data_IF_162206169774
#
_entry.id   IF_162206169774
#
_cell.length_a   1.000
_cell.length_b   1.000
_cell.length_c   1.000
_cell.angle_alpha   90.00
_cell.angle_beta   90.00
_cell.angle_gamma   90.00
#
_symmetry.space_group_name_H-M   'P 1'
#
loop_
_entity.id
_entity.type
_entity.pdbx_description
1 polymer ?
#
# COMPACT_ATOMS: atom_id res chain seq x y z
N UNK A 1 -13.93 -11.78 -19.50
CA UNK A 1 -12.12 -11.48 -19.54
C UNK A 1 -11.32 -10.60 -19.32
N UNK A 2 -10.39 -11.49 -18.19
CA UNK A 2 -9.58 -10.69 -17.77
C UNK A 2 -8.04 -10.41 -18.16
N UNK A 3 -7.41 -9.45 -18.42
CA UNK A 3 -6.20 -9.38 -18.76
C UNK A 3 -5.12 -8.72 -18.49
N UNK A 4 -3.81 -9.66 -18.11
CA UNK A 4 -2.82 -9.27 -16.64
C UNK A 4 -3.08 -10.02 -15.34
N UNK A 5 -1.92 -10.42 -14.72
CA UNK A 5 -2.01 -10.78 -13.50
C UNK A 5 -1.74 -10.10 -12.42
N UNK A 6 -2.17 -8.34 -12.01
CA UNK A 6 -1.88 -7.67 -11.11
C UNK A 6 -2.89 -7.82 -9.97
N UNK A 7 -2.31 -7.76 -8.94
CA UNK A 7 -3.12 -7.68 -7.89
C UNK A 7 -5.14 -6.91 -8.35
N UNK A 8 -4.91 -5.88 -9.10
CA UNK A 8 -6.46 -5.08 -9.09
C UNK A 8 -7.01 -6.17 -9.96
N UNK A 9 -6.54 -6.89 -10.88
CA UNK A 9 -7.39 -7.79 -11.74
C UNK A 9 -7.42 -9.14 -11.41
N UNK A 10 -6.45 -9.52 -10.42
CA UNK A 10 -7.01 -10.99 -9.51
C UNK A 10 -8.02 -11.14 -8.70
N UNK A 11 -7.82 -9.73 -7.66
CA UNK A 11 -9.16 -9.54 -7.15
C UNK A 11 -10.37 -9.94 -7.59
N UNK A 12 -10.65 -8.75 -9.10
CA UNK A 12 -11.96 -9.04 -9.18
C UNK A 12 -12.13 -9.62 -9.73
N UNK A 13 -11.11 -10.69 -10.78
CA UNK A 13 -11.08 -12.23 -11.09
C UNK A 13 -11.97 -13.33 -10.18
N UNK A 14 -11.19 -12.95 -9.14
CA UNK A 14 -11.80 -13.46 -7.68
C UNK A 14 -13.03 -13.09 -7.35
N UNK A 15 -13.33 -12.38 -7.34
CA UNK A 15 -14.77 -11.66 -6.86
C UNK A 15 -15.87 -11.90 -8.20
N UNK A 16 -15.54 -11.92 -9.62
CA UNK A 16 -16.44 -12.30 -10.12
C UNK A 16 -16.56 -14.16 -10.60
N UNK A 17 -15.33 -14.57 -10.29
CA UNK A 17 -15.60 -16.59 -9.73
C UNK A 17 -16.67 -16.27 -9.02
N UNK A 18 -16.47 -15.86 -7.59
CA UNK A 18 -17.34 -16.31 -6.47
C UNK A 18 -18.58 -15.98 -6.98
N UNK A 19 -18.95 -15.17 -7.79
CA UNK A 19 -20.38 -14.57 -7.97
C UNK A 19 -21.00 -15.05 -9.33
N UNK A 20 -19.88 -16.35 -9.27
CA UNK A 20 -20.70 -17.21 -10.30
C UNK A 20 -20.54 -16.64 -11.81
N UNK A 21 -19.06 -16.23 -11.95
CA UNK A 21 -19.33 -15.99 -13.66
C UNK A 21 -18.17 -16.86 -13.79
N UNK A 22 -17.86 -16.88 -15.60
CA UNK A 22 -17.05 -17.75 -15.83
C UNK A 22 -15.79 -17.12 -16.19
N UNK A 23 -14.72 -17.01 -15.28
CA UNK A 23 -13.79 -16.24 -15.88
C UNK A 23 -12.73 -16.58 -16.45
N UNK A 24 -12.44 -16.33 -17.48
CA UNK A 24 -10.86 -16.46 -18.51
C UNK A 24 -10.14 -15.46 -18.30
N UNK A 25 -8.55 -15.54 -17.51
CA UNK A 25 -7.96 -14.51 -17.35
C UNK A 25 -6.61 -15.18 -18.02
N UNK A 26 -5.81 -14.16 -18.54
CA UNK A 26 -4.50 -13.93 -19.50
C UNK A 26 -3.62 -13.36 -19.18
N UNK A 27 -2.33 -13.67 -19.19
CA UNK A 27 -1.16 -12.77 -19.37
C UNK A 27 0.15 -13.36 -20.22
N UNK A 28 0.48 -11.93 -20.72
CA UNK A 28 1.24 -12.36 -21.80
C UNK A 28 3.00 -12.42 -20.93
N UNK A 29 3.04 -12.08 -19.34
CA UNK A 29 3.83 -12.57 -19.01
C UNK A 29 4.38 -14.07 -18.29
N UNK A 30 5.09 -14.68 -18.46
CA UNK A 30 5.48 -15.38 -18.24
C UNK A 30 5.65 -15.84 -16.33
N UNK A 31 5.09 -15.09 -15.57
CA UNK A 31 5.21 -14.60 -14.64
C UNK A 31 3.66 -14.10 -13.83
N UNK A 32 3.52 -14.42 -12.69
CA UNK A 32 1.97 -13.26 -12.23
C UNK A 32 3.17 -12.11 -11.22
N UNK A 33 1.88 -10.98 -11.64
CA UNK A 33 1.63 -10.05 -11.08
C UNK A 33 1.97 -8.96 -11.47
N UNK A 34 2.17 -8.75 -12.85
CA UNK A 34 3.01 -7.74 -13.76
C UNK A 34 3.11 -6.57 -13.60
N UNK A 35 3.04 -5.47 -13.35
CA UNK A 35 3.92 -4.23 -12.69
C UNK A 35 3.87 -4.48 -11.03
N UNK A 36 3.21 -5.01 -10.33
CA UNK A 36 3.07 -5.26 -9.09
C UNK A 36 4.07 -6.81 -8.59
N UNK A 37 4.78 -7.31 -10.00
CA UNK A 37 5.58 -8.64 -9.24
C UNK A 37 6.25 -8.87 -8.27
N UNK A 38 6.60 -9.80 -7.62
CA UNK A 38 7.49 -10.51 -6.75
C UNK A 38 8.70 -11.32 -7.42
N UNK A 39 9.85 -10.50 -7.84
CA UNK A 39 10.83 -11.01 -8.33
C UNK A 39 11.48 -12.36 -7.61
N UNK A 40 11.42 -13.43 -8.09
CA UNK A 40 12.60 -13.97 -7.67
C UNK A 40 13.05 -15.33 -8.77
N UNK A 41 14.10 -15.69 -8.64
CA UNK A 41 15.37 -15.65 -7.77
C UNK A 41 15.89 -14.18 -8.30
N UNK A 42 16.86 -13.78 -7.06
CA UNK A 42 17.90 -12.37 -6.89
C UNK A 42 18.53 -12.23 -8.51
N UNK A 43 19.12 -13.28 -8.68
CA UNK A 43 19.42 -13.10 -10.40
C UNK A 43 18.79 -12.32 -11.13
N UNK A 44 17.33 -12.63 -11.62
CA UNK A 44 16.68 -12.21 -12.19
C UNK A 44 15.55 -10.44 -11.84
N UNK A 45 16.24 -10.05 -10.91
CA UNK A 45 16.00 -8.59 -10.46
C UNK A 45 17.04 -7.86 -10.88
N UNK A 46 18.77 -8.53 -11.43
CA UNK A 46 19.35 -8.17 -11.68
C UNK A 46 19.56 -7.73 -13.58
N UNK A 47 19.19 -8.94 -13.91
CA UNK A 47 18.56 -8.84 -15.27
C UNK A 47 17.08 -8.34 -15.50
N UNK A 48 16.15 -8.12 -15.10
CA UNK A 48 15.56 -6.74 -15.26
C UNK A 48 15.70 -5.54 -15.29
N UNK A 49 16.63 -5.31 -13.87
CA UNK A 49 17.21 -3.97 -13.80
C UNK A 49 18.53 -3.39 -14.56
N UNK A 50 18.88 -4.60 -15.81
CA UNK A 50 20.07 -4.63 -16.45
C UNK A 50 21.44 -4.38 -16.13
N UNK A 51 21.30 -4.81 -14.39
CA UNK A 51 22.60 -4.66 -13.56
C UNK A 51 23.53 -5.92 -14.76
N UNK A 52 25.06 -5.50 -14.47
CA UNK A 52 26.23 -6.41 -14.70
C UNK A 52 26.41 -7.94 -14.17
N UNK A 53 26.80 -8.61 -14.00
CA UNK A 53 27.57 -9.94 -13.57
C UNK A 53 26.27 -10.27 -12.94
N UNK A 54 26.45 -11.11 -11.58
CA UNK A 54 25.25 -11.80 -10.94
C UNK A 54 25.50 -10.50 -9.63
N UNK A 55 24.34 -11.65 -9.10
CA UNK A 55 24.47 -11.49 -7.72
C UNK A 55 25.77 -11.94 -6.72
N UNK A 56 26.79 -10.70 -5.90
CA UNK A 56 27.39 -11.17 -5.60
C UNK A 56 27.29 -11.87 -4.18
N UNK A 57 28.18 -13.09 -3.97
CA UNK A 57 28.13 -13.87 -2.32
C UNK A 57 27.55 -13.03 -1.80
N UNK A 58 27.95 -11.61 -1.11
CA UNK A 58 27.53 -11.07 0.17
C UNK A 58 25.85 -11.09 -0.06
N UNK A 59 25.24 -11.28 -1.21
CA UNK A 59 23.60 -11.23 -0.94
C UNK A 59 22.93 -12.69 -0.64
N UNK A 60 24.14 -13.76 -0.17
CA UNK A 60 23.45 -14.97 -0.37
C UNK A 60 22.64 -15.82 -1.93
N UNK A 61 21.92 -16.69 -1.70
CA UNK A 61 21.64 -17.47 -2.63
C UNK A 61 20.02 -16.84 -2.93
N UNK A 62 20.69 -16.48 -4.25
CA UNK A 62 19.30 -15.57 -4.82
C UNK A 62 18.23 -16.28 -4.78
N UNK A 63 17.56 -17.37 -4.69
CA UNK A 63 16.36 -18.16 -4.22
C UNK A 63 15.59 -17.58 -3.11
N UNK A 64 16.31 -17.00 -2.21
CA UNK A 64 15.97 -16.82 -0.65
C UNK A 64 15.51 -15.36 -0.74
N UNK A 65 15.05 -14.74 -1.91
CA UNK A 65 14.94 -13.67 -2.25
C UNK A 65 13.41 -13.47 -2.85
N UNK A 66 12.36 -13.13 -2.36
CA UNK A 66 11.02 -12.18 -3.12
C UNK A 66 11.49 -11.07 -3.11
N UNK A 67 11.67 -10.23 -4.60
CA UNK A 67 11.65 -8.79 -4.26
C UNK A 67 10.44 -7.86 -4.95
N UNK A 68 9.75 -7.58 -4.37
CA UNK A 68 7.95 -7.16 -4.44
C UNK A 68 8.77 -5.45 -5.83
N UNK A 69 8.25 -5.70 -6.96
CA UNK A 69 8.60 -4.56 -7.55
C UNK A 69 8.18 -3.12 -6.95
N UNK A 70 6.66 -3.18 -6.76
CA UNK A 70 5.38 -2.43 -5.72
C UNK A 70 5.37 -2.69 -4.52
N UNK A 71 5.90 -2.67 -3.62
CA UNK A 71 5.12 -3.14 -2.38
C UNK A 71 4.67 -1.76 -1.38
N UNK A 72 3.30 -2.41 -1.12
CA UNK A 72 2.45 -2.34 -0.67
C UNK A 72 2.27 -3.02 0.93
N UNK A 73 1.50 -1.92 1.89
CA UNK A 73 1.46 -2.84 3.41
C UNK A 73 -0.45 -2.91 2.93
N UNK A 74 -0.79 -3.85 3.44
CA UNK A 74 -2.17 -4.14 4.02
C UNK A 74 -2.61 -3.33 5.27
N UNK A 75 -3.78 -2.52 5.39
CA UNK A 75 -4.22 -1.65 6.55
C UNK A 75 -5.12 -2.88 7.24
N UNK A 76 -4.68 -3.47 8.27
CA UNK A 76 -5.39 -4.58 8.96
C UNK A 76 -6.96 -4.42 9.34
N UNK A 77 -7.66 -3.57 9.28
CA UNK A 77 -9.18 -3.19 9.02
C UNK A 77 -9.40 -2.69 7.85
N UNK A 78 -8.08 -2.58 6.54
CA UNK A 78 -9.04 -1.74 5.92
C UNK A 78 -9.65 -2.46 4.46
N UNK A 79 -10.16 -1.86 3.21
CA UNK A 79 -11.06 -2.71 2.47
C UNK A 79 -10.29 -3.95 1.97
N UNK A 80 -9.24 -3.96 1.80
CA UNK A 80 -8.25 -4.99 1.04
C UNK A 80 -8.86 -6.20 1.75
N UNK A 81 -8.33 -5.82 3.11
CA UNK A 81 -8.52 -7.17 4.35
C UNK A 81 -9.80 -7.93 4.28
N UNK A 82 -11.13 -6.89 4.01
CA UNK A 82 -11.89 -7.51 4.04
C UNK A 82 -12.56 -8.50 2.68
N UNK A 83 -11.75 -7.66 1.33
CA UNK A 83 -12.57 -8.47 0.43
C UNK A 83 -11.30 -9.72 0.13
N UNK A 84 -10.47 -9.95 1.26
CA UNK A 84 -9.28 -11.33 1.17
C UNK A 84 -10.21 -12.25 1.78
N UNK A 85 -10.82 -11.50 3.13
CA UNK A 85 -11.50 -12.46 3.88
C UNK A 85 -12.72 -12.69 3.34
N UNK A 86 -13.60 -12.20 2.49
CA UNK A 86 -14.88 -12.83 1.96
C UNK A 86 -14.62 -13.59 0.17
N UNK A 87 -13.45 -13.74 0.02
CA UNK A 87 -13.15 -14.42 -1.34
C UNK A 87 -12.38 -15.49 -0.56
N UNK A 88 -12.39 -15.83 0.62
CA UNK A 88 -11.60 -17.06 1.59
C UNK A 88 -10.19 -17.43 1.28
N UNK A 89 -9.59 -16.50 0.60
CA UNK A 89 -8.16 -16.82 -0.04
C UNK A 89 -7.43 -16.67 1.00
N UNK A 90 -7.81 -16.03 1.78
CA UNK A 90 -6.77 -16.06 3.76
C UNK A 90 -6.12 -17.29 3.96
N UNK A 91 -7.52 -18.19 3.81
CA UNK A 91 -6.92 -19.60 4.32
C UNK A 91 -5.63 -20.08 3.30
N UNK A 92 -5.07 -19.70 2.34
CA UNK A 92 -3.92 -19.69 1.70
C UNK A 92 -2.80 -18.85 1.66
N UNK A 93 -2.56 -18.09 3.10
CA UNK A 93 -1.97 -16.98 3.07
C UNK A 93 -1.42 -16.68 4.65
N UNK A 94 -0.01 -16.48 4.43
CA UNK A 94 0.66 -15.97 6.06
C UNK A 94 0.99 -14.09 5.88
N UNK A 95 -0.38 -13.69 7.32
CA UNK A 95 0.19 -12.73 7.28
C UNK A 95 1.29 -12.24 8.56
N UNK A 96 2.14 -11.43 8.24
CA UNK A 96 2.45 -11.06 9.44
C UNK A 96 2.40 -9.25 9.64
N UNK A 97 2.46 -9.19 11.09
CA UNK A 97 2.35 -7.52 11.50
C UNK A 97 3.98 -7.23 11.36
N UNK A 98 3.57 -5.97 10.85
CA UNK A 98 4.41 -4.67 10.24
C UNK A 98 5.14 -4.13 11.65
N UNK A 99 6.04 -3.78 11.93
CA UNK A 99 7.05 -3.49 13.47
C UNK A 99 6.77 -2.72 14.32
N UNK A 100 6.61 -1.67 13.02
CA UNK A 100 6.47 -0.27 12.98
C UNK A 100 6.12 1.02 12.13
N UNK A 101 5.59 1.62 12.23
CA UNK A 101 4.79 3.06 11.27
C UNK A 101 6.08 4.69 12.25
N UNK A 102 6.33 4.85 10.97
CA UNK A 102 7.42 6.07 11.54
C UNK A 102 7.24 7.56 10.68
N UNK A 103 7.18 8.43 11.07
CA UNK A 103 7.45 9.45 10.30
C UNK A 103 8.63 10.48 10.20
N UNK A 104 8.46 11.29 9.67
CA UNK A 104 10.21 12.28 9.26
C UNK A 104 9.41 13.87 9.66
N UNK A 105 10.52 13.89 10.65
CA UNK A 105 10.43 15.69 11.31
C UNK A 105 11.81 15.98 11.35
N UNK A 106 12.43 17.33 11.03
CA UNK A 106 13.46 17.58 11.16
C UNK A 106 14.76 17.22 10.79
N UNK A 107 14.76 16.42 10.08
CA UNK A 107 16.19 15.80 10.07
C UNK A 107 16.41 14.03 10.71
N UNK A 108 14.98 13.74 11.21
CA UNK A 108 14.92 12.25 12.35
C UNK A 108 13.34 11.45 12.37
N UNK A 109 13.57 10.18 12.54
CA UNK A 109 12.17 10.00 12.20
C UNK A 109 11.63 9.50 13.63
N UNK A 110 10.44 9.11 13.68
CA UNK A 110 10.05 9.31 14.94
C UNK A 110 8.76 8.03 15.00
N UNK A 111 8.25 7.67 15.83
CA UNK A 111 7.06 6.40 16.18
C UNK A 111 5.71 7.42 15.90
N UNK A 112 4.60 7.14 14.61
CA UNK A 112 3.26 7.68 14.81
C UNK A 112 2.73 7.66 16.10
N UNK A 113 2.32 8.41 16.44
CA UNK A 113 1.70 8.12 17.94
C UNK A 113 0.33 8.07 17.51
N UNK A 114 -0.41 7.02 18.41
CA UNK A 114 -1.73 6.37 17.32
C UNK A 114 -3.04 6.37 18.57
N UNK A 115 -2.05 5.87 20.09
CA UNK A 115 -3.20 6.08 21.25
C UNK A 115 -2.95 7.43 22.01
N UNK A 116 -3.67 7.31 23.11
CA UNK A 116 -3.49 8.41 24.17
C UNK A 116 -2.26 8.07 25.03
N UNK A 117 -1.56 7.36 25.33
CA UNK A 117 -0.39 6.76 25.97
C UNK A 117 0.85 7.39 25.16
N UNK A 118 0.79 6.77 23.68
CA UNK A 118 1.57 7.21 22.79
C UNK A 118 1.66 8.67 22.61
N UNK A 119 0.57 9.73 22.52
CA UNK A 119 0.71 10.71 22.24
C UNK A 119 1.49 11.18 23.74
N UNK A 120 0.68 11.17 24.69
CA UNK A 120 1.73 11.41 26.00
C UNK A 120 3.63 11.24 25.91
N UNK A 121 3.50 9.93 25.45
CA UNK A 121 4.98 9.52 25.37
C UNK A 121 5.88 10.11 24.16
N UNK A 122 5.19 10.43 23.43
CA UNK A 122 5.83 10.95 21.68
C UNK A 122 6.75 11.97 21.70
N UNK A 123 8.07 12.42 21.26
CA UNK A 123 8.90 12.92 21.18
C UNK A 123 8.71 14.42 20.07
N UNK A 124 7.85 13.89 19.21
CA UNK A 124 7.43 14.62 17.98
C UNK A 124 7.26 15.85 18.44
N UNK A 125 6.27 15.99 19.78
CA UNK A 125 5.28 17.14 20.29
C UNK A 125 5.98 17.76 21.58
N UNK A 126 5.80 18.88 22.08
CA UNK A 126 5.36 19.76 22.87
C UNK A 126 4.84 19.25 23.92
N UNK A 127 4.90 19.70 25.06
CA UNK A 127 4.22 18.78 26.29
C UNK A 127 2.62 19.58 26.45
N UNK A 128 2.06 20.82 25.81
CA UNK A 128 0.99 21.79 25.46
C UNK A 128 0.09 21.03 24.47
N UNK A 129 1.25 21.09 23.10
CA UNK A 129 0.97 19.96 21.96
C UNK A 129 -0.09 18.93 22.14
N UNK A 130 1.19 18.15 22.98
CA UNK A 130 0.45 16.31 23.18
C UNK A 130 -0.89 16.86 24.06
N UNK A 131 -1.15 17.41 24.77
CA UNK A 131 -2.57 17.25 25.55
C UNK A 131 -3.71 17.96 24.60
N UNK A 132 -3.64 18.84 23.56
CA UNK A 132 -4.33 19.10 22.27
C UNK A 132 -3.99 18.26 21.30
N UNK A 133 -3.33 17.35 21.02
CA UNK A 133 -3.33 16.30 20.26
C UNK A 133 -4.04 14.94 20.88
N UNK A 134 -3.96 14.84 22.22
CA UNK A 134 -4.30 13.53 22.98
C UNK A 134 -6.24 13.88 22.92
N UNK A 135 -6.71 15.19 22.92
CA UNK A 135 -8.03 14.98 23.13
C UNK A 135 -8.79 15.22 21.87
N UNK A 136 -8.16 15.64 20.55
CA UNK A 136 -8.39 15.06 19.44
C UNK A 136 -8.37 14.09 19.16
N UNK A 137 -7.40 12.65 19.51
CA UNK A 137 -7.28 11.25 19.43
C UNK A 137 -8.55 11.01 19.97
N UNK A 138 -8.85 11.38 21.14
CA UNK A 138 -10.01 10.92 22.21
C UNK A 138 -11.60 11.23 21.29
N UNK A 139 -11.66 12.64 20.54
CA UNK A 139 -12.73 12.93 20.17
C UNK A 139 -12.54 12.24 18.23
N UNK A 140 -11.59 11.62 18.00
CA UNK A 140 -12.42 11.00 16.43
C UNK A 140 -12.48 9.32 16.78
N UNK A 141 -11.36 8.86 18.18
CA UNK A 141 -12.47 7.67 18.69
C UNK A 141 -13.83 7.86 19.44
N UNK A 142 -14.52 8.43 20.04
CA UNK A 142 -15.67 8.65 20.25
C UNK A 142 -16.90 9.33 18.99
N UNK A 143 -16.28 9.48 18.18
CA UNK A 143 -16.94 10.11 16.85
C UNK A 143 -18.18 8.68 16.34
N UNK A 144 -19.20 8.96 16.07
CA UNK A 144 -20.25 8.08 15.58
C UNK A 144 -21.34 8.77 14.69
N UNK A 145 -21.41 8.60 13.51
CA UNK A 145 -21.87 9.10 12.65
C UNK A 145 -23.62 8.96 12.97
N UNK A 146 -23.65 7.80 13.43
CA UNK A 146 -25.07 7.84 13.90
C UNK A 146 -25.71 8.20 15.20
N UNK A 147 -24.57 9.14 15.91
CA UNK A 147 -25.19 9.79 17.35
C UNK A 147 -24.62 11.20 17.06
N UNK A 148 -25.21 12.33 16.85
CA UNK A 148 -24.71 13.75 16.58
C UNK A 148 -23.64 14.29 17.55
N UNK A 149 -24.50 13.57 19.20
CA UNK A 149 -23.58 14.22 20.31
C UNK A 149 -22.29 13.47 20.67
N UNK A 150 -21.87 13.07 19.61
CA UNK A 150 -20.07 12.65 19.69
C UNK A 150 -19.44 13.45 18.45
N UNK A 151 -20.31 14.55 17.31
CA UNK A 151 -19.99 15.82 16.64
C UNK A 151 -19.41 16.85 17.00
N UNK A 152 -19.44 17.17 18.54
CA UNK A 152 -18.92 18.00 19.75
C UNK A 152 -18.91 18.98 18.75
N UNK A 153 -20.32 19.91 18.41
CA UNK A 153 -20.64 21.03 17.34
C UNK A 153 -19.59 21.52 15.90
N UNK A 154 -19.14 20.15 15.53
CA UNK A 154 -18.81 20.16 13.75
C UNK A 154 -19.79 19.12 13.50
N UNK A 155 -19.93 20.06 12.03
CA UNK A 155 -20.92 19.07 11.14
C UNK A 155 -19.72 18.24 10.17
N UNK A 156 -20.08 17.37 10.28
CA UNK A 156 -19.31 16.25 9.69
C UNK A 156 -19.28 16.47 7.96
N UNK A 157 -20.38 16.83 7.79
CA UNK A 157 -20.19 16.27 5.65
C UNK A 157 -20.14 18.30 5.13
N UNK A 158 -19.95 19.29 6.38
CA UNK A 158 -19.86 20.58 5.57
C UNK A 158 -18.38 21.24 6.45
N UNK A 159 -18.02 20.60 7.71
CA UNK A 159 -17.10 21.57 8.09
C UNK A 159 -15.69 21.07 7.64
N UNK A 160 -14.84 21.85 7.35
CA UNK A 160 -13.37 21.33 6.52
C UNK A 160 -12.50 20.60 7.90
N UNK A 161 -11.67 19.51 7.41
CA UNK A 161 -10.50 19.37 8.24
C UNK A 161 -9.86 20.52 9.23
N UNK A 162 -9.65 21.80 8.43
CA UNK A 162 -8.49 22.76 8.92
C UNK A 162 -9.62 23.46 10.20
N UNK A 163 -10.62 23.25 10.11
CA UNK A 163 -11.38 24.06 11.28
C UNK A 163 -11.30 23.35 12.24
N UNK A 164 -11.61 21.56 12.11
CA UNK A 164 -11.79 20.56 13.24
C UNK A 164 -9.90 20.65 13.66
N UNK A 165 -8.82 21.14 12.81
CA UNK A 165 -7.70 20.90 13.71
C UNK A 165 -7.41 22.55 14.45
N UNK A 166 -8.22 23.91 14.05
CA UNK A 166 -8.12 24.89 14.49
C UNK A 166 -9.13 24.94 15.56
N UNK A 167 -10.32 24.14 15.82
CA UNK A 167 -10.91 23.66 16.64
C UNK A 167 -10.14 23.11 18.24
N UNK A 168 -8.94 21.84 17.79
CA UNK A 168 -8.73 21.45 18.72
C UNK A 168 -7.23 22.25 18.87
N UNK A 169 -6.42 23.16 18.42
CA UNK A 169 -5.24 24.23 18.45
C UNK A 169 -4.45 23.30 18.03
N UNK A 170 -4.63 22.53 16.82
CA UNK A 170 -2.99 21.62 16.49
C UNK A 170 -2.34 22.54 15.07
N UNK A 171 -1.28 22.68 15.72
CA UNK A 171 -0.02 23.51 14.84
C UNK A 171 0.20 22.79 13.56
N UNK A 172 1.03 23.03 12.77
CA UNK A 172 0.92 22.54 10.80
C UNK A 172 1.81 21.51 11.07
N UNK A 173 2.97 21.33 12.33
CA UNK A 173 3.82 20.19 12.43
C UNK A 173 3.24 18.97 12.66
N UNK A 174 1.68 18.85 13.44
CA UNK A 174 1.15 18.02 13.96
C UNK A 174 -0.08 17.55 12.34
N UNK A 175 -0.23 18.39 11.72
CA UNK A 175 -1.49 18.52 10.84
C UNK A 175 -0.54 17.37 9.69
N UNK A 176 0.92 18.13 9.47
CA UNK A 176 1.18 17.01 8.81
C UNK A 176 1.44 15.93 9.15
N UNK A 177 1.87 15.50 10.22
CA UNK A 177 2.04 13.82 10.87
C UNK A 177 0.41 13.26 10.90
N UNK A 178 -0.45 14.04 10.91
CA UNK A 178 -1.82 13.53 11.25
C UNK A 178 -2.19 13.17 9.59
N UNK A 179 -2.76 14.09 8.96
CA UNK A 179 -2.92 14.04 7.19
C UNK A 179 -1.80 13.13 6.72
N UNK A 180 -0.64 13.05 7.06
CA UNK A 180 -0.16 12.31 5.84
C UNK A 180 0.58 10.99 6.82
N UNK A 181 0.57 10.44 7.87
CA UNK A 181 0.75 9.28 8.67
C UNK A 181 -0.28 8.37 9.32
N UNK A 182 -1.17 9.14 9.60
CA UNK A 182 -2.74 8.22 10.10
C UNK A 182 -3.41 8.45 9.27
N UNK A 183 -3.93 9.81 8.65
CA UNK A 183 -5.07 9.60 7.31
C UNK A 183 -4.86 9.29 6.42
N UNK A 184 -3.42 8.74 6.06
CA UNK A 184 -2.76 8.07 4.58
C UNK A 184 -3.18 9.31 3.42
N UNK A 185 -3.12 10.59 3.52
CA UNK A 185 -3.27 11.51 2.52
C UNK A 185 -2.21 11.45 1.54
N UNK A 186 -1.66 11.97 0.32
CA UNK A 186 -0.76 12.08 -0.01
C UNK A 186 -0.60 13.76 -0.13
N UNK A 187 -1.40 14.87 0.12
CA UNK A 187 -1.37 16.18 -0.17
C UNK A 187 -2.70 17.19 0.85
N UNK A 188 -1.90 17.81 0.95
CA UNK A 188 -2.76 18.67 1.98
C UNK A 188 -4.28 19.01 1.74
N UNK A 189 -4.69 18.74 0.49
CA UNK A 189 -5.84 18.82 -0.46
C UNK A 189 -6.87 18.12 0.62
N UNK A 190 -7.00 17.69 1.40
CA UNK A 190 -7.74 17.08 2.34
C UNK A 190 -8.47 18.40 3.36
N UNK A 191 -7.84 18.99 3.70
CA UNK A 191 -7.69 20.06 5.14
C UNK A 191 -9.24 21.22 4.30
N UNK A 192 -9.17 21.47 3.09
CA UNK A 192 -10.19 22.19 3.20
C UNK A 192 -11.69 20.92 2.41
N UNK A 193 -11.76 19.69 2.68
CA UNK A 193 -12.59 18.84 2.39
C UNK A 193 -12.93 18.64 3.77
N UNK A 194 -14.64 18.04 3.50
CA UNK A 194 -15.35 17.72 4.66
C UNK A 194 -14.94 16.57 5.89
N UNK A 195 -14.61 17.18 6.83
CA UNK A 195 -13.96 15.99 7.92
C UNK A 195 -14.15 14.70 8.32
N UNK A 196 -15.02 14.40 7.56
CA UNK A 196 -15.85 12.98 7.50
C UNK A 196 -14.93 11.94 7.35
N UNK A 197 -14.25 11.65 5.98
CA UNK A 197 -13.57 11.09 5.64
C UNK A 197 -12.16 11.08 6.24
N UNK A 198 -11.44 12.10 6.72
CA UNK A 198 -10.41 12.14 7.80
C UNK A 198 -10.31 11.58 8.60
N UNK A 199 -11.93 12.34 9.57
CA UNK A 199 -11.64 11.14 10.81
C UNK A 199 -12.20 9.79 10.69
N UNK A 200 -12.60 8.94 9.84
CA UNK A 200 -12.69 8.16 9.25
C UNK A 200 -12.09 7.00 8.70
N UNK A 201 -10.44 7.86 8.28
CA UNK A 201 -9.34 7.14 8.36
C UNK A 201 -8.22 7.20 8.90
N UNK A 202 -8.75 8.11 10.01
CA UNK A 202 -7.75 8.41 11.66
C UNK A 202 -8.04 6.92 12.39
N UNK A 203 -9.03 6.93 12.02
CA UNK A 203 -9.81 6.01 13.31
C UNK A 203 -9.93 4.31 12.65
N UNK A 204 -9.77 4.51 11.35
CA UNK A 204 -9.54 3.12 10.66
C UNK A 204 -8.45 2.81 10.96
N UNK A 205 -7.23 4.01 11.04
CA UNK A 205 -5.97 3.22 11.40
C UNK A 205 -5.47 3.23 12.90
N UNK A 206 -6.37 3.69 13.66
CA UNK A 206 -6.16 3.45 15.78
C UNK A 206 -6.63 2.04 15.41
N UNK A 207 -7.65 2.21 15.30
CA UNK A 207 -8.50 0.33 15.18
C UNK A 207 -7.74 -0.78 14.57
N UNK A 208 -7.05 -0.66 13.46
CA UNK A 208 -5.82 -1.29 12.87
C UNK A 208 -4.72 -1.93 13.61
N UNK A 209 -4.57 -0.50 14.22
CA UNK A 209 -2.89 -0.40 15.25
C UNK A 209 -3.80 -1.31 16.64
N UNK A 210 -4.96 -1.12 17.03
CA UNK A 210 -5.41 -2.01 18.14
C UNK A 210 -5.69 -3.45 18.30
N UNK A 211 -5.42 -4.00 17.13
CA UNK A 211 -5.95 -5.13 16.70
C UNK A 211 -4.58 -5.66 17.11
N UNK A 212 -3.19 -5.20 16.72
CA UNK A 212 -1.87 -5.64 16.61
C UNK A 212 -1.47 -4.97 17.35
N UNK A 213 -1.24 -4.19 17.92
CA UNK A 213 -0.23 -3.55 18.88
C UNK A 213 0.85 -2.56 18.44
N UNK A 214 1.65 -2.75 17.03
CA UNK A 214 3.14 -2.90 16.94
C UNK A 214 2.66 -1.96 15.67
N UNK A 215 1.81 -2.14 15.16
CA UNK A 215 1.40 -1.02 13.91
C UNK A 215 0.28 -1.39 13.22
N UNK A 216 -0.52 -0.67 12.51
CA UNK A 216 -1.72 -0.83 12.10
C UNK A 216 -1.63 -1.72 10.65
N UNK A 217 -0.27 -2.33 9.79
CA UNK A 217 -0.05 -2.85 8.59
C UNK A 217 0.21 -4.18 9.27
N UNK A 218 -0.35 -5.04 7.96
CA UNK A 218 0.05 -6.66 7.56
C UNK A 218 0.63 -6.24 6.22
N UNK A 219 1.63 -7.55 5.87
CA UNK A 219 2.23 -7.79 4.92
C UNK A 219 2.59 -9.43 5.04
N UNK A 220 2.53 -10.02 3.66
CA UNK A 220 2.60 -11.47 3.16
C UNK A 220 3.89 -11.90 3.72
N UNK A 221 4.06 -13.04 4.21
CA UNK A 221 5.07 -13.81 3.71
C UNK A 221 5.51 -14.12 2.62
N UNK A 222 7.04 -14.52 2.08
CA UNK A 222 7.14 -14.59 0.60
C UNK A 222 6.26 -13.37 -0.37
N UNK A 223 6.46 -12.33 0.37
CA UNK A 223 5.92 -11.02 -0.56
C UNK A 223 4.45 -10.85 -1.33
N UNK A 224 3.99 -9.66 -2.00
CA UNK A 224 2.84 -9.84 -2.32
C UNK A 224 2.54 -10.70 -3.90
N UNK A 225 3.32 -11.32 -4.19
CA UNK A 225 3.17 -11.95 -5.71
C UNK A 225 2.16 -13.53 -5.05
N UNK A 226 2.64 -13.57 -3.89
CA UNK A 226 1.42 -14.63 -3.34
C UNK A 226 -0.18 -14.41 -3.58
N UNK A 227 -0.45 -12.88 -3.56
CA UNK A 227 -1.56 -12.72 -3.58
C UNK A 227 -2.16 -13.03 -5.33
N UNK A 228 -1.61 -12.92 -6.18
CA UNK A 228 -1.89 -13.36 -7.61
C UNK A 228 -2.14 -14.49 -7.74
N UNK A 229 -0.87 -15.30 -7.24
CA UNK A 229 -0.98 -16.96 -6.99
C UNK A 229 -2.21 -17.44 -6.64
N UNK A 230 -2.82 -16.86 -5.44
CA UNK A 230 -3.49 -17.09 -4.29
C UNK A 230 -5.51 -17.10 -5.39
N UNK A 231 -5.16 -15.89 -5.84
CA UNK A 231 -6.23 -15.29 -6.69
C UNK A 231 -6.37 -16.45 -8.15
N UNK A 232 -5.49 -16.65 -8.88
CA UNK A 232 -5.16 -17.93 -9.66
C UNK A 232 -6.09 -18.92 -9.20
N UNK A 233 -5.58 -19.58 -8.12
CA UNK A 233 -5.46 -20.77 -7.51
C UNK A 233 -7.29 -20.79 -7.17
N UNK A 234 -7.94 -19.51 -6.46
CA UNK A 234 -9.19 -19.24 -6.23
C UNK A 234 -10.17 -19.44 -7.26
N UNK A 235 -10.03 -18.43 -8.18
CA UNK A 235 -10.67 -18.73 -9.65
C UNK A 235 -10.52 -19.99 -10.83
N UNK A 236 -9.62 -20.91 -9.95
CA UNK A 236 -9.57 -22.16 -11.13
C UNK A 236 -10.83 -23.05 -10.17
N UNK A 237 -11.03 -22.85 -8.47
CA UNK A 237 -11.64 -23.78 -8.01
C UNK A 237 -13.19 -23.48 -8.66
N UNK A 238 -13.67 -22.29 -8.73
CA UNK A 238 -14.43 -21.77 -9.60
C UNK A 238 -14.37 -21.84 -11.22
N UNK A 239 -14.29 -22.86 -11.56
CA UNK A 239 -14.19 -23.60 -12.83
C UNK A 239 -13.59 -22.10 -13.96
N UNK A 240 -12.86 -21.16 -13.07
CA UNK A 240 -12.27 -20.21 -14.30
C UNK A 240 -10.83 -21.08 -14.68
N UNK A 241 -10.38 -19.98 -15.22
CA UNK A 241 -8.61 -20.39 -15.85
C UNK A 241 -7.43 -19.27 -16.89
N UNK A 242 -6.48 -19.39 -15.67
CA UNK A 242 -5.49 -18.45 -15.88
C UNK A 242 -4.61 -19.50 -16.85
N UNK A 243 -4.07 -18.42 -17.55
CA UNK A 243 -3.06 -18.41 -19.00
C UNK A 243 -1.68 -17.82 -18.84
N UNK A 244 -0.78 -17.75 -18.31
CA UNK A 244 0.38 -17.50 -18.12
C UNK A 244 0.94 -17.78 -19.90
N UNK A 245 2.21 -16.56 -20.14
CA UNK A 245 2.74 -16.51 -21.15
C UNK A 245 1.82 -16.86 -22.66
N UNK A 246 0.63 -16.09 -22.52
CA UNK A 246 0.14 -15.23 -23.55
C UNK A 246 -0.29 -14.33 -24.33
N UNK A 247 1.23 -14.69 -25.44
CA UNK A 247 1.77 -13.06 -25.85
C UNK A 247 0.33 -12.02 -26.57
N UNK A 248 0.59 -10.73 -26.30
CA UNK A 248 -0.02 -10.08 -27.52
C UNK A 248 0.62 -9.02 -28.69
N UNK A 249 0.35 -9.76 -29.57
CA UNK A 249 0.86 -9.79 -30.83
C UNK A 249 2.00 -8.82 -31.17
N UNK A 250 2.45 -7.39 -30.42
CA UNK A 250 2.97 -5.99 -31.14
C UNK A 250 3.23 -5.18 -30.17
N UNK A 251 4.29 -4.58 -29.59
CA UNK A 251 5.04 -3.37 -29.39
C UNK A 251 6.41 -3.86 -29.34
N UNK A 252 7.48 -3.11 -30.10
CA UNK A 252 8.55 -3.33 -30.17
C UNK A 252 9.45 -1.94 -30.09
N UNK A 253 10.69 -1.15 -29.74
CA UNK A 253 12.59 -1.91 -29.74
C UNK A 253 13.25 -1.09 -28.63
N UNK A 254 14.05 -1.98 -27.95
CA UNK A 254 15.17 -3.17 -27.87
C UNK A 254 16.50 -2.85 -28.51
N UNK A 255 17.08 -2.12 -27.84
CA UNK A 255 19.04 -2.20 -27.73
C UNK A 255 19.75 -2.00 -26.28
N UNK A 256 21.31 -2.57 -26.26
CA UNK A 256 21.99 -1.98 -25.87
C UNK A 256 22.08 -2.02 -24.30
N UNK A 257 22.64 -2.30 -23.42
CA UNK A 257 22.74 -2.44 -22.17
C UNK A 257 24.18 -2.01 -21.55
N UNK A 258 24.34 -1.34 -20.45
CA UNK A 258 25.49 -1.10 -19.54
C UNK A 258 25.17 -0.72 -18.09
N UNK A 259 25.43 -2.01 -17.02
CA UNK A 259 26.88 -2.11 -16.38
C UNK A 259 27.31 -0.99 -15.20
N UNK A 260 27.23 -1.70 -14.37
CA UNK A 260 27.92 -0.54 -12.62
C UNK A 260 28.42 -1.13 -11.56
N UNK A 261 28.49 -0.84 -10.30
CA UNK A 261 29.14 -1.27 -9.20
C UNK A 261 28.79 -1.03 -7.85
N UNK A 262 29.28 -1.54 -6.87
CA UNK A 262 28.68 -1.65 -5.24
C UNK A 262 29.28 -1.40 -4.10
N UNK A 263 29.10 -0.84 -2.72
CA UNK A 263 28.67 -0.30 -2.09
C UNK A 263 28.88 -1.03 -0.37
N UNK A 264 29.14 -0.53 0.48
CA UNK A 264 28.96 -1.48 2.10
C UNK A 264 28.55 -0.75 3.31
N UNK A 265 27.93 -1.58 4.32
CA UNK A 265 27.52 -1.62 6.17
C UNK A 265 26.10 -1.91 6.36
N UNK A 266 25.88 -1.65 7.35
CA UNK A 266 24.60 -2.44 8.38
C UNK A 266 23.81 -1.85 8.83
N UNK A 267 22.47 -2.41 9.37
CA UNK A 267 21.00 -1.51 9.27
C UNK A 267 20.12 -2.59 10.11
N UNK A 268 19.02 -2.53 9.65
CA UNK A 268 18.02 -2.14 11.06
C UNK A 268 17.11 -3.32 10.71
N UNK A 269 16.96 -3.83 12.95
CA UNK A 269 16.02 -5.52 12.95
C UNK A 269 14.73 -5.18 12.16
N UNK A 270 14.16 -5.91 11.16
CA UNK A 270 12.81 -5.92 10.69
C UNK A 270 11.71 -4.96 9.91
N UNK A 271 11.05 -5.60 9.68
CA UNK A 271 10.06 -4.52 8.41
C UNK A 271 9.13 -3.66 9.10
N UNK A 272 9.00 -2.28 8.54
CA UNK A 272 8.42 -1.00 8.64
C UNK A 272 8.05 0.17 7.93
N UNK A 273 7.20 0.77 8.28
CA UNK A 273 6.75 1.92 7.14
C UNK A 273 7.71 3.41 7.84
N UNK A 274 8.18 4.12 6.71
CA UNK A 274 8.87 5.72 6.81
C UNK A 274 7.84 6.56 5.94
N UNK A 275 6.81 7.55 6.21
CA UNK A 275 6.36 8.53 5.57
C UNK A 275 7.02 9.96 5.77
N UNK A 276 7.93 10.56 4.77
CA UNK A 276 8.11 11.49 5.02
C UNK A 276 7.37 12.67 4.10
N UNK A 277 6.70 13.79 5.07
CA UNK A 277 5.44 14.94 4.50
C UNK A 277 5.66 15.54 3.72
N UNK A 278 5.48 16.07 2.17
CA UNK A 278 5.70 16.79 1.34
C UNK A 278 6.50 18.14 2.06
N UNK A 279 5.51 18.89 3.35
CA UNK A 279 6.04 20.04 3.49
C UNK A 279 7.59 19.77 4.52
N UNK A 280 8.06 18.84 5.02
CA UNK A 280 8.96 18.14 5.79
C UNK A 280 10.32 18.24 4.75
N UNK A 281 10.16 18.50 3.33
CA UNK A 281 11.20 18.30 2.73
C UNK A 281 11.15 19.16 1.22
N UNK A 282 10.00 20.02 1.50
CA UNK A 282 9.78 21.44 0.34
C UNK A 282 9.48 20.74 -0.95
N UNK A 283 8.34 19.69 -1.19
CA UNK A 283 7.81 18.87 -2.08
C UNK A 283 6.33 19.40 -2.51
N UNK A 284 6.08 18.87 -3.70
CA UNK A 284 4.36 18.85 -3.67
C UNK A 284 3.76 16.79 -3.77
N UNK A 285 4.77 16.19 -3.02
CA UNK A 285 3.89 14.95 -2.54
C UNK A 285 5.67 14.44 -1.54
N UNK A 286 4.61 13.39 -0.91
CA UNK A 286 5.55 12.34 0.01
C UNK A 286 6.75 11.39 -0.71
N UNK A 287 7.27 11.33 0.18
CA UNK A 287 8.37 10.22 0.01
C UNK A 287 7.80 8.82 1.02
N UNK A 288 7.40 8.22 0.49
CA UNK A 288 7.41 6.92 1.25
C UNK A 288 8.92 5.89 1.23
N UNK A 289 9.10 5.13 2.63
CA UNK A 289 9.56 4.23 2.14
C UNK A 289 9.14 2.37 3.19
N UNK A 290 9.18 1.98 2.13
CA UNK A 290 8.99 0.48 2.42
C UNK A 290 9.89 -0.16 2.85
N UNK A 291 10.39 -0.58 4.37
CA UNK A 291 11.25 -1.86 4.22
C UNK A 291 10.43 -2.90 4.85
N UNK A 292 11.41 -4.12 4.64
CA UNK A 292 10.57 -5.90 4.50
C UNK A 292 12.69 -6.28 4.18
N UNK A 293 11.63 -7.32 5.07
CA UNK A 293 13.22 -8.60 5.50
C UNK A 293 13.13 -9.98 5.69
N UNK A 294 14.29 -10.50 5.94
CA UNK A 294 14.08 -11.75 6.21
C UNK A 294 13.17 -12.47 6.84
N UNK A 295 12.83 -11.69 7.89
CA UNK A 295 11.64 -12.09 8.78
C UNK A 295 10.27 -12.25 7.87
N UNK A 296 10.12 -11.74 6.94
CA UNK A 296 8.73 -11.84 6.03
C UNK A 296 9.60 -12.81 4.71
N UNK A 297 10.50 -13.74 5.05
CA UNK A 297 10.49 -14.51 3.79
C UNK A 297 11.07 -14.23 2.67
N UNK A 298 11.51 -12.56 2.16
CA UNK A 298 11.52 -12.01 0.79
C UNK A 298 13.09 -11.49 0.71
N UNK A 299 13.72 -11.50 1.94
CA UNK A 299 15.33 -11.56 1.81
C UNK A 299 16.08 -13.00 2.62
N UNK A 300 17.51 -12.94 1.86
CA UNK A 300 18.60 -14.09 2.62
C UNK A 300 18.56 -13.29 4.38
N UNK A 301 19.26 -14.13 4.53
CA UNK A 301 18.99 -14.42 6.20
C UNK A 301 20.03 -12.95 6.76
N UNK A 302 19.57 -12.07 7.36
CA UNK A 302 19.90 -10.82 8.12
C UNK A 302 19.96 -9.65 6.97
N UNK A 303 19.58 -10.11 5.83
CA UNK A 303 19.09 -8.82 4.87
C UNK A 303 17.80 -8.26 4.71
N UNK A 304 18.02 -7.02 4.31
CA UNK A 304 16.75 -5.90 4.40
C UNK A 304 16.59 -5.51 3.06
N UNK A 305 15.21 -5.18 2.18
CA UNK A 305 14.82 -4.74 1.32
C UNK A 305 13.85 -3.16 1.45
N UNK A 306 14.75 -2.18 1.16
CA UNK A 306 14.25 -1.16 1.31
C UNK A 306 13.87 0.01 0.15
N UNK A 307 12.40 0.31 0.32
CA UNK A 307 12.12 0.60 -1.13
C UNK A 307 11.58 1.87 -1.06
N UNK A 308 12.23 2.86 -2.02
CA UNK A 308 11.83 4.38 -1.78
C UNK A 308 10.78 5.17 -2.79
N UNK A 309 9.93 5.52 -2.50
CA UNK A 309 8.53 5.70 -3.58
C UNK A 309 8.36 7.08 -3.68
N UNK A 310 8.23 8.03 -4.62
CA UNK A 310 7.63 9.59 -4.72
C UNK A 310 7.17 9.75 -5.75
N UNK A 311 6.35 11.09 -6.37
CA UNK A 311 6.05 11.12 -7.66
C UNK A 311 6.67 11.75 -8.55
N UNK A 312 8.02 11.79 -9.43
CA UNK A 312 8.70 12.67 -10.05
C UNK A 312 8.13 14.13 -10.30
N UNK A 313 8.97 15.15 -9.51
CA UNK A 313 8.65 16.48 -9.52
C UNK A 313 9.31 16.97 -10.86
N UNK A 314 10.23 16.99 -10.71
CA UNK A 314 11.51 17.25 -11.69
C UNK A 314 12.84 16.41 -12.33
N UNK A 315 13.39 17.17 -13.52
CA UNK A 315 14.33 16.14 -14.39
C UNK A 315 15.10 15.91 -13.62
N UNK A 316 15.37 15.79 -12.62
CA UNK A 316 16.08 15.23 -11.56
C UNK A 316 15.83 14.55 -10.46
N UNK A 317 15.22 13.49 -10.81
CA UNK A 317 14.17 12.66 -9.72
C UNK A 317 15.13 11.49 -8.75
N UNK A 318 16.52 11.13 -8.68
CA UNK A 318 17.59 10.82 -7.94
C UNK A 318 17.78 12.07 -6.74
N UNK A 319 17.45 13.23 -6.92
CA UNK A 319 18.05 14.01 -6.10
C UNK A 319 16.90 14.40 -5.26
N UNK A 320 15.39 14.17 -5.62
CA UNK A 320 14.44 14.32 -4.69
C UNK A 320 14.54 13.31 -3.38
N UNK A 321 14.37 11.80 -3.63
CA UNK A 321 14.55 11.02 -2.76
C UNK A 321 15.73 10.91 -2.01
N UNK A 322 16.98 11.89 -2.05
CA UNK A 322 18.00 11.76 -1.09
C UNK A 322 17.98 11.85 0.20
N UNK A 323 16.83 12.31 0.82
CA UNK A 323 16.71 13.02 2.57
C UNK A 323 16.00 11.00 2.79
N UNK A 324 15.37 10.60 2.21
CA UNK A 324 14.99 8.83 2.41
C UNK A 324 16.27 8.22 1.94
N UNK A 325 17.49 8.15 1.27
CA UNK A 325 18.43 7.77 0.77
C UNK A 325 19.51 7.89 2.49
N UNK A 326 19.75 8.72 2.91
CA UNK A 326 20.71 9.33 3.73
C UNK A 326 19.80 8.30 5.52
N UNK A 327 18.71 8.02 5.18
CA UNK A 327 18.34 7.51 6.49
C UNK A 327 18.69 5.97 6.29
N UNK A 328 19.46 5.51 5.39
CA UNK A 328 18.91 4.17 4.60
C UNK A 328 20.64 3.52 4.46
N UNK A 329 21.23 5.13 4.29
CA UNK A 329 22.94 4.61 4.44
C UNK A 329 23.35 3.72 5.84
N UNK A 330 24.17 3.01 5.51
CA UNK A 330 25.01 2.34 4.31
C UNK A 330 23.91 1.82 3.79
N UNK A 331 23.63 1.82 2.32
CA UNK A 331 23.35 0.74 1.11
C UNK A 331 24.15 -0.06 0.43
N UNK A 332 23.58 -1.26 0.41
CA UNK A 332 24.64 -2.49 -0.16
C UNK A 332 24.23 -2.62 -2.00
N UNK A 333 23.19 -2.50 -2.33
CA UNK A 333 23.12 -2.91 -3.73
C UNK A 333 21.78 -1.26 -3.88
N UNK A 334 21.72 -0.98 -4.86
CA UNK A 334 20.53 -0.26 -5.34
C UNK A 334 19.86 -0.40 -6.90
N UNK A 335 18.75 -0.58 -7.20
CA UNK A 335 17.76 -0.45 -8.06
C UNK A 335 17.07 0.69 -8.66
N UNK A 336 16.44 1.14 -9.83
CA UNK A 336 16.18 2.65 -9.73
C UNK A 336 15.25 1.90 -11.08
N UNK A 337 14.16 2.23 -10.67
CA UNK A 337 12.97 2.30 -11.71
C UNK A 337 12.29 3.73 -11.70
N UNK A 338 11.79 3.99 -12.69
CA UNK A 338 10.70 5.74 -13.07
C UNK A 338 10.30 4.63 -13.82
N UNK A 339 8.76 5.03 -13.55
CA UNK A 339 7.10 4.04 -13.65
C UNK A 339 6.17 5.36 -14.36
N UNK A 340 5.99 5.68 -15.62
CA UNK A 340 4.77 5.99 -16.03
C UNK A 340 3.04 5.78 -15.57
N UNK A 341 2.48 6.93 -15.12
CA UNK A 341 1.18 6.44 -14.02
C UNK A 341 0.14 6.97 -15.48
N UNK A 342 -0.30 5.69 -15.43
CA UNK A 342 -1.60 5.76 -16.46
C UNK A 342 -2.91 5.40 -15.76
N UNK A 343 -4.30 6.44 -16.48
CA UNK A 343 -5.68 5.93 -16.18
C UNK A 343 -6.65 5.88 -17.31
N UNK A 344 -7.39 5.21 -16.97
CA UNK A 344 -8.53 5.11 -18.19
C UNK A 344 -8.86 6.72 -17.92
N UNK A 345 -8.77 6.38 -19.96
CA UNK A 345 -10.00 7.81 -20.86
C UNK A 345 -11.22 7.40 -20.99
N UNK A 346 -11.64 5.73 -21.04
CA UNK A 346 -13.18 5.66 -20.96
C UNK A 346 -13.33 4.75 -20.26
N UNK A 347 -14.43 4.81 -19.52
CA UNK A 347 -15.03 4.00 -18.33
C UNK A 347 -15.30 2.76 -18.60
N UNK A 348 -15.51 2.62 -19.79
CA UNK A 348 -16.07 0.95 -20.01
C UNK A 348 -17.84 0.68 -19.94
N UNK A 349 -17.92 1.60 -19.62
CA UNK A 349 -19.46 1.88 -19.58
C UNK A 349 -20.34 1.43 -21.09
N UNK A 350 -19.69 1.85 -22.20
CA UNK A 350 -20.39 1.50 -23.49
C UNK A 350 -19.33 0.49 -24.68
N UNK A 351 -18.05 0.55 -24.15
CA UNK A 351 -17.31 0.06 -24.32
C UNK A 351 -16.98 -1.68 -24.15
N UNK A 352 -17.99 -1.70 -22.70
CA UNK A 352 -17.53 -3.10 -21.82
C UNK A 352 -15.91 -3.38 -21.27
N UNK A 353 -14.91 -2.46 -22.06
CA UNK A 353 -13.32 -2.61 -21.69
C UNK A 353 -13.07 -1.81 -20.32
N UNK A 354 -13.22 -2.42 -18.98
CA UNK A 354 -12.99 -1.95 -18.32
C UNK A 354 -11.31 -1.66 -16.98
N UNK A 355 -10.64 -0.86 -17.86
CA UNK A 355 -9.05 -0.47 -17.46
C UNK A 355 -9.15 -0.22 -16.27
N UNK A 356 -7.83 -0.54 -15.18
CA UNK A 356 -7.57 -0.22 -13.89
C UNK A 356 -6.64 0.85 -13.89
N UNK A 357 -6.20 1.64 -12.91
CA UNK A 357 -5.18 2.58 -12.40
C UNK A 357 -3.95 1.80 -12.34
N UNK A 358 -2.77 2.54 -13.32
CA UNK A 358 -1.53 2.71 -12.42
C UNK A 358 -1.03 2.47 -11.23
N UNK A 359 -0.29 1.48 -10.22
CA UNK A 359 -0.46 1.56 -8.58
C UNK A 359 0.67 2.89 -8.30
N UNK A 360 -0.14 4.02 -7.34
CA UNK A 360 0.45 4.82 -7.24
C UNK A 360 1.78 4.78 -5.88
N UNK A 361 2.23 5.71 -5.99
CA UNK A 361 4.27 5.71 -5.01
C UNK A 361 3.46 6.01 -3.56
N UNK A 362 2.00 5.47 -3.19
CA UNK A 362 1.93 4.88 -1.78
C UNK A 362 2.24 3.19 -1.71
N UNK A 363 3.01 3.88 0.17
CA UNK A 363 3.01 2.20 0.33
C UNK A 363 1.60 1.61 1.02
N UNK A 364 0.55 1.59 0.93
CA UNK A 364 -0.66 0.98 0.93
C UNK A 364 -1.53 0.68 0.26
N UNK A 365 -2.97 -0.37 0.44
CA UNK A 365 -3.73 -0.13 -1.21
C UNK A 365 -4.85 0.70 -0.94
N UNK A 366 -4.79 1.40 -0.02
CA UNK A 366 -6.29 2.27 -0.31
C UNK A 366 -6.60 2.59 -1.51
N UNK A 367 -5.21 3.20 -2.15
CA UNK A 367 -6.21 3.86 -3.76
C UNK A 367 -6.11 2.57 -4.42
N UNK A 368 -5.56 1.34 -4.28
CA UNK A 368 -6.29 0.08 -5.51
C UNK A 368 -7.49 -0.33 -4.62
N UNK A 369 -7.88 -0.19 -3.66
CA UNK A 369 -9.53 -0.81 -3.09
C UNK A 369 -10.00 -0.15 -3.54
N UNK A 370 -9.74 1.57 -3.87
CA UNK A 370 -10.97 2.31 -4.38
C UNK A 370 -11.08 2.28 -6.26
N UNK A 371 -10.12 1.50 -7.00
CA UNK A 371 -10.36 1.71 -7.77
C UNK A 371 -11.20 0.31 -8.25
N UNK A 372 -10.30 -0.97 -7.23
CA UNK A 372 -11.23 -1.92 -7.77
C UNK A 372 -12.48 -2.01 -7.31
N UNK A 373 -13.06 -0.89 -6.41
CA UNK A 373 -14.68 -0.80 -6.11
C UNK A 373 -15.39 0.02 -7.48
N UNK A 374 -14.63 1.19 -7.44
CA UNK A 374 -14.78 1.88 -9.06
C UNK A 374 -14.90 0.98 -10.30
N UNK A 375 -14.14 0.12 -10.86
CA UNK A 375 -14.31 -1.18 -11.76
C UNK A 375 -15.52 -2.07 -11.26
N UNK A 376 -15.25 -2.78 -10.06
CA UNK A 376 -16.68 -3.30 -10.10
C UNK A 376 -17.80 -2.59 -10.27
N UNK A 377 -18.30 -1.54 -9.81
CA UNK A 377 -19.35 -0.60 -9.94
C UNK A 377 -19.63 -0.49 -11.37
N UNK A 378 -18.78 0.06 -12.14
CA UNK A 378 -19.04 -0.05 -13.54
C UNK A 378 -19.14 -1.06 -14.29
N UNK A 379 -18.53 -2.29 -13.71
CA UNK A 379 -18.81 -3.75 -14.70
C UNK A 379 -20.11 -4.30 -13.70
N UNK A 380 -21.06 -3.91 -12.77
CA UNK A 380 -21.88 -4.64 -12.47
C UNK A 380 -23.07 -3.67 -12.35
N UNK A 381 -23.05 -2.31 -12.62
CA UNK A 381 -24.13 -0.71 -12.05
C UNK A 381 -24.59 -1.05 -10.22
N UNK A 382 -23.69 -1.95 -9.57
CA UNK A 382 -24.36 -1.93 -8.62
C UNK A 382 -22.95 -1.48 -7.79
N UNK A 383 -23.47 -0.81 -6.48
CA UNK A 383 -21.91 -0.81 -5.45
C UNK A 383 -21.72 -1.86 -4.63
N UNK A 384 -20.07 -1.81 -3.96
CA UNK A 384 -19.53 -2.71 -3.55
C UNK A 384 -19.73 -3.26 -2.28
N UNK A 385 -20.84 -3.88 -1.67
CA UNK A 385 -21.69 -3.96 -0.46
C UNK A 385 -20.94 -5.31 0.23
N UNK A 386 -20.08 -5.19 1.43
CA UNK A 386 -19.62 -6.23 1.84
C UNK A 386 -20.57 -6.78 3.06
N UNK A 387 -21.30 -5.99 2.71
CA UNK A 387 -22.39 -7.00 4.02
C UNK A 387 -23.67 -7.69 3.06
N UNK A 388 -23.73 -7.45 2.03
CA UNK A 388 -24.90 -8.35 1.24
C UNK A 388 -23.29 -9.72 0.59
N UNK A 389 -22.70 -9.44 0.81
CA UNK A 389 -21.20 -10.38 0.76
C UNK A 389 -21.33 -11.25 1.48
N UNK A 390 -20.89 -11.01 2.83
CA UNK A 390 -21.03 -12.17 4.02
C UNK A 390 -22.34 -12.99 3.83
N UNK A 391 -23.33 -12.73 3.72
CA UNK A 391 -24.55 -13.41 3.94
C UNK A 391 -24.75 -14.64 2.79
N UNK A 392 -23.69 -14.28 1.57
CA UNK A 392 -23.75 -15.92 0.33
C UNK A 392 -23.00 -16.56 1.14
N UNK A 393 -21.86 -16.37 1.68
CA UNK A 393 -20.96 -17.79 1.93
C UNK A 393 -22.27 -18.46 3.46
N UNK A 394 -22.63 -17.74 3.93
CA UNK A 394 -23.53 -18.48 4.86
C UNK A 394 -24.50 -19.26 4.36
N UNK A 395 -25.03 -19.11 3.09
CA UNK A 395 -26.06 -19.67 2.27
C UNK A 395 -25.23 -21.41 1.70
N UNK A 396 -23.97 -21.35 1.69
CA UNK A 396 -23.43 -22.69 1.45
C UNK A 396 -22.50 -23.20 1.92
N UNK A 397 -23.02 -23.28 3.58
CA UNK A 397 -22.39 -23.67 4.78
C UNK A 397 -22.99 -25.01 5.45
N UNK A 398 -24.60 -24.99 4.33
CA UNK A 398 -24.97 -26.31 5.50
C UNK A 398 -25.54 -27.40 3.92
N UNK A 399 -24.65 -28.28 3.50
CA UNK A 399 -24.81 -29.37 2.76
C UNK A 399 -23.76 -30.37 2.49
#
# INVERSE_FOLDING_TARGET
>A
FVLGTGLTECILSGIMSVNGKKVLHMDQNPYYGGESASIMPLEDLYKRFKLPGQPPESMEKGRDWNVDLIPKFLMANGQLVKMLLYTEITCYMDFKVVKGSFVYKGGKIYKVPSTEAEALASSLMGLFEKCCFRKFLVYVASFDEKDPRTFEGVDPKKTTMREVYKKFDLGQDIIDFTGHSLALYRTDDYLDQPCYDTINRIKLYSESLARYGKSPYLYLLYGLGELPRGFARLSAIYGGTYMLNKPIEEIIVQNGKVVGIKSKGEGWRDGLAIIIPQNQVNRKSDISVCMISFAHNVAAQGKYIAIVSTTVETKEPKKKIRPALELLEPIEQKFVSISDLFVPKDLGTESQIFISRAYDATTHFETTCDDIKDIYKRMTASEFDFEEMKRKNDIYGED
#
